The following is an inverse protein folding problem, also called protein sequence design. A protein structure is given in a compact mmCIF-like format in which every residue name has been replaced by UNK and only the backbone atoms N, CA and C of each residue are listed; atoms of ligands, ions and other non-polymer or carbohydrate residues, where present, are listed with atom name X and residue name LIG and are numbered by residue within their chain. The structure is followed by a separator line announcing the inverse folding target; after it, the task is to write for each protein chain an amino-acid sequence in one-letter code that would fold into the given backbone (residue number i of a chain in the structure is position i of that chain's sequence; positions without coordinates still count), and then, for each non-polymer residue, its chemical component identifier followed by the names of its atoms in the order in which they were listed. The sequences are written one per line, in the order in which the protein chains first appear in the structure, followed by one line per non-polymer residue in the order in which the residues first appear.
data_IF_621708362431
#
_entry.id   IF_621708362431
#
_cell.length_a   1.000
_cell.length_b   1.000
_cell.length_c   1.000
_cell.angle_alpha   90.00
_cell.angle_beta   90.00
_cell.angle_gamma   90.00
#
_symmetry.space_group_name_H-M   'P 1'
#
loop_
_entity.id
_entity.type
_entity.pdbx_description
1 polymer ?
2 polymer ?
3 polymer ?
#
# COMPACT_ATOMS: atom_id res chain seq x y z
N UNK A 3 -14.09 -43.83 41.53
CA UNK A 3 -14.34 -42.58 42.24
C UNK A 3 -15.35 -41.72 41.49
N UNK A 4 -15.60 -40.52 42.01
CA UNK A 4 -16.66 -39.67 41.49
C UNK A 4 -16.16 -38.62 40.49
N UNK A 5 -15.12 -37.88 40.86
CA UNK A 5 -14.64 -36.81 39.98
C UNK A 5 -13.93 -37.38 38.75
N UNK A 6 -13.66 -38.68 38.78
CA UNK A 6 -13.18 -39.39 37.61
C UNK A 6 -14.34 -39.65 36.64
N UNK A 7 -15.55 -39.33 37.08
CA UNK A 7 -16.72 -39.43 36.20
C UNK A 7 -17.02 -38.06 35.61
N UNK A 8 -16.84 -37.02 36.42
CA UNK A 8 -17.03 -35.66 35.97
C UNK A 8 -15.92 -35.25 35.00
N UNK A 9 -14.75 -35.85 35.15
CA UNK A 9 -13.63 -35.50 34.29
C UNK A 9 -13.77 -36.07 32.88
N UNK A 10 -14.30 -37.29 32.76
CA UNK A 10 -14.42 -37.95 31.46
C UNK A 10 -15.65 -37.48 30.68
N UNK A 11 -16.66 -36.99 31.39
CA UNK A 11 -17.86 -36.50 30.71
C UNK A 11 -17.62 -35.12 30.10
N UNK A 12 -16.76 -34.34 30.75
CA UNK A 12 -16.33 -33.07 30.18
C UNK A 12 -15.37 -33.35 29.04
N UNK A 13 -14.52 -34.37 29.21
CA UNK A 13 -13.52 -34.70 28.21
C UNK A 13 -14.16 -35.34 26.99
N UNK A 14 -15.17 -36.18 27.24
CA UNK A 14 -16.02 -36.71 26.17
C UNK A 14 -16.54 -35.62 25.23
N UNK A 15 -17.46 -34.80 25.74
CA UNK A 15 -18.02 -33.67 25.00
C UNK A 15 -16.97 -32.86 24.25
N UNK A 16 -15.86 -32.57 24.92
CA UNK A 16 -14.69 -31.97 24.27
C UNK A 16 -14.31 -32.75 23.00
N UNK A 17 -13.98 -34.03 23.17
CA UNK A 17 -13.60 -34.88 22.05
C UNK A 17 -14.67 -34.80 20.97
N UNK A 18 -15.93 -34.93 21.37
CA UNK A 18 -17.06 -34.85 20.46
C UNK A 18 -17.13 -33.52 19.72
N UNK A 19 -17.02 -32.42 20.46
CA UNK A 19 -17.08 -31.09 19.85
C UNK A 19 -15.89 -30.81 18.95
N UNK A 20 -14.77 -31.46 19.23
CA UNK A 20 -13.57 -31.28 18.41
C UNK A 20 -13.61 -32.17 17.17
N UNK A 21 -14.02 -33.42 17.33
CA UNK A 21 -14.14 -34.34 16.21
C UNK A 21 -15.14 -33.82 15.18
N UNK A 22 -16.17 -33.14 15.66
CA UNK A 22 -17.20 -32.57 14.81
C UNK A 22 -16.61 -31.45 13.93
N UNK A 23 -15.92 -30.51 14.58
CA UNK A 23 -15.29 -29.40 13.90
C UNK A 23 -14.24 -29.87 12.88
N UNK A 24 -13.61 -31.00 13.17
CA UNK A 24 -12.60 -31.57 12.29
C UNK A 24 -13.26 -32.09 11.02
N UNK A 25 -14.44 -32.69 11.18
CA UNK A 25 -15.18 -33.18 10.03
C UNK A 25 -15.78 -32.04 9.23
N UNK A 26 -15.84 -30.85 9.81
CA UNK A 26 -16.36 -29.70 9.10
C UNK A 26 -15.28 -29.08 8.22
N UNK A 27 -14.10 -28.89 8.81
CA UNK A 27 -12.96 -28.35 8.06
C UNK A 27 -12.47 -29.35 7.03
N UNK A 28 -12.79 -30.63 7.24
CA UNK A 28 -12.40 -31.66 6.31
C UNK A 28 -13.17 -31.58 4.98
N UNK A 29 -14.46 -31.23 5.04
CA UNK A 29 -15.25 -31.06 3.82
C UNK A 29 -15.01 -29.69 3.21
N UNK A 30 -14.72 -28.70 4.06
CA UNK A 30 -14.34 -27.38 3.58
C UNK A 30 -13.10 -27.47 2.72
N UNK A 31 -12.14 -28.28 3.15
CA UNK A 31 -10.90 -28.50 2.41
C UNK A 31 -11.20 -29.14 1.05
N UNK A 32 -12.16 -30.05 1.04
CA UNK A 32 -12.62 -30.67 -0.20
C UNK A 32 -13.24 -29.61 -1.11
N UNK A 33 -14.13 -28.81 -0.53
CA UNK A 33 -14.77 -27.71 -1.25
C UNK A 33 -13.74 -26.72 -1.78
N UNK A 34 -12.63 -26.58 -1.07
CA UNK A 34 -11.57 -25.67 -1.49
C UNK A 34 -10.91 -26.15 -2.78
N UNK A 35 -10.76 -27.47 -2.91
CA UNK A 35 -10.08 -28.04 -4.05
C UNK A 35 -10.94 -28.03 -5.31
N UNK A 36 -12.21 -28.40 -5.17
CA UNK A 36 -13.12 -28.38 -6.32
C UNK A 36 -13.35 -26.94 -6.81
N UNK A 37 -13.40 -26.00 -5.87
CA UNK A 37 -13.54 -24.59 -6.21
C UNK A 37 -12.32 -24.10 -6.96
N UNK A 38 -11.14 -24.58 -6.55
CA UNK A 38 -9.90 -24.19 -7.18
C UNK A 38 -9.80 -24.81 -8.58
N UNK A 39 -10.22 -26.07 -8.69
CA UNK A 39 -10.19 -26.78 -9.96
C UNK A 39 -11.12 -26.13 -10.98
N UNK A 40 -12.32 -25.77 -10.54
CA UNK A 40 -13.29 -25.13 -11.42
C UNK A 40 -12.88 -23.71 -11.80
N UNK A 41 -12.24 -23.01 -10.86
CA UNK A 41 -11.73 -21.68 -11.13
C UNK A 41 -10.68 -21.71 -12.23
N UNK A 42 -9.80 -22.70 -12.17
CA UNK A 42 -8.79 -22.90 -13.21
C UNK A 42 -9.45 -23.21 -14.55
N UNK A 43 -10.40 -24.14 -14.52
CA UNK A 43 -11.12 -24.54 -15.73
C UNK A 43 -11.88 -23.36 -16.33
N UNK A 44 -12.39 -22.49 -15.46
CA UNK A 44 -13.13 -21.30 -15.89
C UNK A 44 -12.23 -20.29 -16.59
N UNK A 45 -11.02 -20.11 -16.09
CA UNK A 45 -10.10 -19.13 -16.66
C UNK A 45 -9.52 -19.61 -17.99
N UNK A 46 -9.38 -20.92 -18.15
CA UNK A 46 -8.90 -21.50 -19.39
C UNK A 46 -9.91 -21.32 -20.52
N UNK A 47 -11.19 -21.37 -20.16
CA UNK A 47 -12.25 -21.22 -21.14
C UNK A 47 -12.35 -19.77 -21.60
N UNK A 48 -12.18 -18.85 -20.67
CA UNK A 48 -12.24 -17.42 -20.96
C UNK A 48 -11.08 -17.00 -21.86
N UNK A 49 -9.94 -17.67 -21.71
CA UNK A 49 -8.77 -17.36 -22.52
C UNK A 49 -8.91 -17.84 -23.96
N UNK A 50 -9.83 -18.77 -24.19
CA UNK A 50 -10.06 -19.30 -25.54
C UNK A 50 -11.03 -18.43 -26.32
N UNK A 51 -11.64 -17.47 -25.62
CA UNK A 51 -12.55 -16.53 -26.26
C UNK A 51 -11.93 -15.14 -26.31
N UNK A 52 -10.74 -15.02 -25.73
CA UNK A 52 -10.03 -13.74 -25.71
C UNK A 52 -8.62 -13.90 -26.28
N UNK A 54 -5.16 -12.58 -24.23
CA UNK A 54 -4.84 -12.94 -22.86
C UNK A 54 -4.74 -11.70 -21.98
N UNK A 55 -5.42 -11.72 -20.82
CA UNK A 55 -5.35 -10.57 -19.91
C UNK A 55 -3.92 -10.26 -19.49
N UNK A 56 -3.59 -8.96 -19.38
CA UNK A 56 -2.26 -8.50 -18.98
C UNK A 56 -2.01 -8.76 -17.49
N UNK A 57 -0.75 -8.99 -17.10
CA UNK A 57 -0.36 -9.38 -15.74
C UNK A 57 -0.67 -8.42 -14.58
N UNK A 58 -0.22 -7.15 -14.59
CA UNK A 58 -0.42 -6.41 -13.34
C UNK A 58 -1.86 -5.91 -13.14
N UNK A 59 -2.57 -5.82 -14.26
CA UNK A 59 -3.94 -5.35 -14.29
C UNK A 59 -4.98 -6.43 -14.50
N UNK A 60 -6.17 -6.19 -13.94
CA UNK A 60 -7.33 -7.05 -14.11
C UNK A 60 -7.14 -8.48 -13.62
N UNK A 61 -6.03 -8.75 -12.94
CA UNK A 61 -5.76 -10.09 -12.44
C UNK A 61 -5.14 -10.07 -11.04
N UNK A 62 -5.57 -11.00 -10.19
CA UNK A 62 -4.98 -11.17 -8.87
C UNK A 62 -4.65 -12.65 -8.65
N UNK A 63 -3.37 -12.94 -8.41
CA UNK A 63 -2.92 -14.33 -8.26
C UNK A 63 -3.09 -14.81 -6.82
N UNK A 64 -3.32 -16.12 -6.64
CA UNK A 64 -3.42 -16.70 -5.32
C UNK A 64 -2.03 -17.04 -4.78
N UNK A 65 -1.84 -16.93 -3.45
CA UNK A 65 -2.85 -16.51 -2.48
C UNK A 65 -2.91 -14.99 -2.34
N UNK A 66 -4.05 -14.47 -1.89
CA UNK A 66 -4.20 -13.05 -1.67
C UNK A 66 -5.23 -12.77 -0.59
N UNK A 67 -5.26 -11.53 -0.14
CA UNK A 67 -6.29 -11.07 0.79
C UNK A 67 -6.99 -9.84 0.25
N UNK A 68 -8.21 -9.60 0.71
CA UNK A 68 -8.96 -8.42 0.31
C UNK A 68 -9.21 -7.57 1.55
N UNK A 69 -8.76 -6.33 1.50
CA UNK A 69 -8.97 -5.40 2.61
C UNK A 69 -10.07 -4.42 2.24
N UNK A 70 -11.11 -4.38 3.06
CA UNK A 70 -12.25 -3.53 2.77
C UNK A 70 -12.46 -2.50 3.88
N UNK A 71 -12.53 -1.23 3.46
CA UNK A 71 -12.76 -0.14 4.39
C UNK A 71 -13.63 0.92 3.71
N UNK A 72 -14.05 1.93 4.48
CA UNK A 72 -14.91 2.98 3.95
C UNK A 72 -14.18 3.84 2.94
N UNK A 73 -14.94 4.50 2.07
CA UNK A 73 -14.37 5.36 1.04
C UNK A 73 -13.66 6.58 1.62
N UNK A 74 -14.08 6.99 2.82
CA UNK A 74 -13.50 8.16 3.48
C UNK A 74 -12.26 7.79 4.27
N UNK A 75 -11.95 6.51 4.33
CA UNK A 75 -10.78 6.03 5.07
C UNK A 75 -9.49 6.24 4.29
N UNK A 76 -8.49 6.84 4.94
CA UNK A 76 -7.18 7.03 4.32
C UNK A 76 -6.27 5.85 4.63
N UNK A 77 -5.69 5.28 3.58
CA UNK A 77 -4.80 4.14 3.72
C UNK A 77 -3.35 4.55 3.45
N UNK A 78 -2.47 4.23 4.38
CA UNK A 78 -1.05 4.55 4.23
C UNK A 78 -0.19 3.30 4.22
N UNK A 79 0.81 3.29 3.35
CA UNK A 79 1.70 2.14 3.24
C UNK A 79 3.11 2.59 3.58
N UNK A 80 3.69 1.95 4.59
CA UNK A 80 5.03 2.27 5.05
C UNK A 80 6.03 1.12 4.97
N UNK A 81 7.21 1.39 4.44
CA UNK A 81 8.28 0.41 4.51
C UNK A 81 9.45 1.07 5.24
N UNK A 82 10.06 0.31 6.15
CA UNK A 82 11.09 0.87 7.03
C UNK A 82 12.48 0.35 6.69
N UNK A 83 13.41 0.52 7.63
CA UNK A 83 14.78 0.06 7.45
C UNK A 83 14.88 -1.44 7.69
N UNK A 84 13.98 -1.97 8.50
CA UNK A 84 13.95 -3.40 8.78
C UNK A 84 13.50 -4.14 7.53
N UNK A 85 14.01 -5.35 7.36
CA UNK A 85 13.75 -6.07 6.12
C UNK A 85 12.54 -6.97 6.27
N UNK A 86 11.94 -7.31 5.13
CA UNK A 86 10.78 -8.19 5.04
C UNK A 86 9.62 -7.67 5.88
N UNK A 87 9.43 -6.35 5.92
CA UNK A 87 8.37 -5.76 6.74
C UNK A 87 7.50 -4.79 5.96
N UNK A 88 6.18 -4.95 6.07
CA UNK A 88 5.26 -3.98 5.51
C UNK A 88 4.31 -3.44 6.58
N UNK A 89 4.03 -2.14 6.57
CA UNK A 89 3.10 -1.57 7.54
C UNK A 89 1.99 -0.72 6.90
N UNK A 90 0.77 -1.23 6.95
CA UNK A 90 -0.40 -0.48 6.46
C UNK A 90 -1.13 0.18 7.62
N UNK A 91 -1.46 1.46 7.47
CA UNK A 91 -2.24 2.18 8.49
C UNK A 91 -3.58 2.68 7.98
N UNK A 92 -4.60 2.56 8.84
CA UNK A 92 -5.94 3.04 8.53
C UNK A 92 -6.39 3.98 9.65
N UNK A 93 -7.08 5.05 9.30
CA UNK A 93 -7.60 5.97 10.32
C UNK A 93 -8.98 5.52 10.80
N UNK A 94 -9.45 4.41 10.24
CA UNK A 94 -10.75 3.85 10.60
C UNK A 94 -10.73 2.33 10.51
N UNK A 95 -11.82 1.69 10.94
CA UNK A 95 -11.90 0.24 10.96
C UNK A 95 -11.86 -0.34 9.56
N UNK A 96 -11.45 -1.61 9.47
CA UNK A 96 -11.39 -2.31 8.20
C UNK A 96 -11.75 -3.78 8.37
N UNK A 97 -11.85 -4.50 7.25
CA UNK A 97 -12.10 -5.94 7.28
C UNK A 97 -11.18 -6.66 6.31
N UNK A 98 -10.78 -7.87 6.70
CA UNK A 98 -9.89 -8.69 5.88
C UNK A 98 -10.58 -9.97 5.44
N UNK A 99 -10.52 -10.25 4.14
CA UNK A 99 -11.16 -11.43 3.58
C UNK A 99 -10.13 -12.25 2.82
N UNK A 100 -10.34 -13.56 2.79
CA UNK A 100 -9.36 -14.46 2.20
C UNK A 100 -9.73 -14.94 0.81
N UNK A 101 -8.77 -15.58 0.14
CA UNK A 101 -8.95 -16.17 -1.18
C UNK A 101 -10.05 -17.21 -1.13
N UNK A 102 -10.07 -18.00 -0.06
CA UNK A 102 -11.03 -19.09 0.09
C UNK A 102 -12.47 -18.56 0.10
N UNK A 103 -12.70 -17.46 0.81
CA UNK A 103 -14.05 -16.93 0.94
C UNK A 103 -14.54 -16.24 -0.34
N UNK A 104 -13.65 -15.58 -1.06
CA UNK A 104 -14.05 -14.94 -2.32
C UNK A 104 -14.35 -16.00 -3.37
N UNK A 105 -13.66 -17.14 -3.32
CA UNK A 105 -13.95 -18.24 -4.24
C UNK A 105 -15.32 -18.83 -3.95
N UNK A 106 -15.69 -18.90 -2.67
CA UNK A 106 -17.02 -19.38 -2.28
C UNK A 106 -18.13 -18.41 -2.66
N UNK A 107 -17.84 -17.11 -2.57
CA UNK A 107 -18.83 -16.07 -2.85
C UNK A 107 -19.14 -15.96 -4.34
N UNK A 108 -18.24 -16.45 -5.17
CA UNK A 108 -18.37 -16.38 -6.62
C UNK A 108 -18.90 -17.70 -7.17
N UNK A 109 -19.36 -18.55 -6.27
CA UNK A 109 -19.71 -19.92 -6.62
C UNK A 109 -18.48 -20.77 -6.42
N UNK A 110 -17.94 -21.33 -7.50
CA UNK A 110 -16.68 -22.06 -7.39
C UNK A 110 -15.61 -21.47 -8.31
N UNK B 4 -22.90 -49.75 41.57
CA UNK B 4 -23.17 -48.33 41.67
C UNK B 4 -23.48 -47.74 40.30
N UNK B 5 -24.22 -46.62 40.30
CA UNK B 5 -24.61 -45.96 39.07
C UNK B 5 -23.43 -45.26 38.41
N UNK B 6 -22.46 -44.85 39.22
CA UNK B 6 -21.33 -44.07 38.71
C UNK B 6 -20.19 -44.93 38.16
N UNK B 7 -19.96 -46.09 38.77
CA UNK B 7 -18.78 -46.89 38.43
C UNK B 7 -18.93 -47.56 37.06
N UNK B 8 -20.16 -47.69 36.56
CA UNK B 8 -20.34 -48.20 35.22
C UNK B 8 -20.98 -47.16 34.31
N UNK B 9 -21.08 -45.94 34.83
CA UNK B 9 -21.20 -44.76 33.98
C UNK B 9 -19.79 -44.51 33.44
N UNK B 10 -18.82 -44.95 34.24
CA UNK B 10 -17.41 -44.88 33.90
C UNK B 10 -17.03 -45.89 32.82
N UNK B 11 -17.29 -47.16 33.10
CA UNK B 11 -16.95 -48.26 32.20
C UNK B 11 -17.60 -48.08 30.83
N UNK B 12 -18.76 -47.41 30.80
CA UNK B 12 -19.44 -47.13 29.54
C UNK B 12 -18.78 -45.97 28.81
N UNK B 13 -18.53 -44.89 29.53
CA UNK B 13 -17.87 -43.72 28.97
C UNK B 13 -16.44 -44.06 28.56
N UNK B 14 -15.79 -44.89 29.38
CA UNK B 14 -14.43 -45.32 29.07
C UNK B 14 -14.40 -46.39 27.97
N UNK B 15 -15.57 -46.78 27.50
CA UNK B 15 -15.67 -47.72 26.38
C UNK B 15 -15.94 -46.98 25.07
N UNK B 16 -16.43 -45.74 25.20
CA UNK B 16 -16.80 -44.94 24.02
C UNK B 16 -15.71 -44.01 23.52
N UNK B 17 -14.84 -43.54 24.41
CA UNK B 17 -13.82 -42.58 24.02
C UNK B 17 -12.75 -43.17 23.08
N UNK B 18 -12.55 -44.48 23.12
CA UNK B 18 -11.58 -45.12 22.23
C UNK B 18 -12.10 -45.20 20.80
N UNK B 19 -13.42 -45.30 20.66
CA UNK B 19 -14.05 -45.21 19.35
C UNK B 19 -13.91 -43.77 18.91
N UNK B 20 -14.05 -42.86 19.87
CA UNK B 20 -13.87 -41.44 19.64
C UNK B 20 -12.40 -41.11 19.39
N UNK B 21 -11.52 -41.82 20.09
CA UNK B 21 -10.09 -41.61 19.93
C UNK B 21 -9.63 -42.02 18.53
N UNK B 22 -10.01 -43.23 18.11
CA UNK B 22 -9.61 -43.74 16.80
C UNK B 22 -10.23 -42.94 15.68
N UNK B 23 -11.44 -42.43 15.90
CA UNK B 23 -12.11 -41.61 14.91
C UNK B 23 -11.31 -40.33 14.65
N UNK B 24 -10.68 -39.81 15.69
CA UNK B 24 -9.89 -38.59 15.56
C UNK B 24 -8.55 -38.88 14.90
N UNK B 25 -7.99 -40.05 15.18
CA UNK B 25 -6.76 -40.51 14.56
C UNK B 25 -6.96 -40.61 13.06
N UNK B 26 -8.10 -41.19 12.69
CA UNK B 26 -8.51 -41.33 11.31
C UNK B 26 -8.70 -39.96 10.67
N UNK B 27 -9.39 -39.09 11.37
CA UNK B 27 -9.69 -37.74 10.87
C UNK B 27 -8.43 -36.88 10.79
N UNK B 28 -7.42 -37.25 11.55
CA UNK B 28 -6.16 -36.51 11.55
C UNK B 28 -5.28 -36.95 10.40
N UNK B 29 -5.47 -38.19 9.97
CA UNK B 29 -4.72 -38.73 8.83
C UNK B 29 -5.37 -38.33 7.52
N UNK B 30 -6.70 -38.26 7.52
CA UNK B 30 -7.46 -37.83 6.35
C UNK B 30 -7.19 -36.37 6.04
N UNK B 31 -7.08 -35.55 7.07
CA UNK B 31 -6.85 -34.12 6.91
C UNK B 31 -5.43 -33.81 6.44
N UNK B 32 -4.46 -34.63 6.88
CA UNK B 32 -3.06 -34.33 6.61
C UNK B 32 -2.60 -34.71 5.21
N UNK B 33 -3.33 -35.61 4.55
CA UNK B 33 -3.03 -35.96 3.17
C UNK B 33 -4.18 -35.59 2.25
N UNK B 34 -5.14 -34.84 2.79
CA UNK B 34 -6.03 -34.02 1.97
C UNK B 34 -5.30 -32.70 1.73
N UNK B 35 -4.67 -32.18 2.78
CA UNK B 35 -3.89 -30.96 2.68
C UNK B 35 -2.74 -31.15 1.68
N UNK B 36 -2.10 -32.30 1.75
CA UNK B 36 -1.01 -32.66 0.85
C UNK B 36 -1.47 -32.68 -0.60
N UNK B 37 -2.67 -33.21 -0.82
CA UNK B 37 -3.21 -33.32 -2.16
C UNK B 37 -3.61 -31.95 -2.68
N UNK B 38 -3.85 -31.03 -1.74
CA UNK B 38 -4.21 -29.66 -2.10
C UNK B 38 -2.95 -28.91 -2.50
N UNK B 39 -1.84 -29.24 -1.83
CA UNK B 39 -0.56 -28.62 -2.12
C UNK B 39 -0.02 -29.06 -3.48
N UNK B 40 -0.32 -30.29 -3.87
CA UNK B 40 0.16 -30.84 -5.14
C UNK B 40 -0.58 -30.25 -6.34
N UNK B 41 -1.84 -29.89 -6.14
CA UNK B 41 -2.65 -29.31 -7.20
C UNK B 41 -2.27 -27.86 -7.51
N UNK B 42 -2.05 -27.06 -6.45
CA UNK B 42 -1.80 -25.64 -6.64
C UNK B 42 -0.35 -25.33 -7.02
N UNK B 43 0.50 -26.35 -7.03
CA UNK B 43 1.80 -26.23 -7.69
C UNK B 43 1.93 -27.31 -8.76
N UNK B 44 1.04 -27.22 -9.74
CA UNK B 44 1.32 -27.74 -11.05
C UNK B 44 1.72 -26.43 -11.71
N UNK B 45 2.43 -26.47 -12.83
CA UNK B 45 2.86 -25.21 -13.43
C UNK B 45 1.77 -24.74 -14.38
N UNK B 46 0.94 -25.68 -14.83
CA UNK B 46 -0.22 -25.33 -15.63
C UNK B 46 -1.32 -24.74 -14.75
N UNK B 47 -1.50 -25.32 -13.56
CA UNK B 47 -2.54 -24.85 -12.64
C UNK B 47 -2.22 -23.47 -12.06
N UNK B 48 -0.95 -23.24 -11.76
CA UNK B 48 -0.50 -21.96 -11.25
C UNK B 48 -0.70 -20.85 -12.28
N UNK B 49 -0.66 -21.23 -13.56
CA UNK B 49 -0.84 -20.32 -14.68
C UNK B 49 -2.26 -19.73 -14.72
N UNK B 50 -3.23 -20.45 -14.15
CA UNK B 50 -4.62 -20.01 -14.18
C UNK B 50 -5.25 -19.85 -12.80
N UNK B 51 -4.40 -19.79 -11.78
CA UNK B 51 -4.88 -19.59 -10.41
C UNK B 51 -4.99 -18.10 -10.09
N UNK B 52 -5.94 -17.41 -10.73
CA UNK B 52 -6.15 -15.99 -10.51
C UNK B 52 -7.62 -15.57 -10.54
N UNK B 53 -7.90 -14.36 -10.06
CA UNK B 53 -9.24 -13.78 -10.13
C UNK B 53 -9.22 -12.34 -10.71
N UNK B 54 -10.30 -11.98 -11.38
CA UNK B 54 -10.43 -10.67 -12.05
C UNK B 54 -11.11 -9.61 -11.18
N UNK B 55 -11.11 -8.36 -11.66
CA UNK B 55 -11.78 -7.25 -10.97
C UNK B 55 -13.27 -7.50 -10.80
N UNK B 56 -13.92 -7.97 -11.86
CA UNK B 56 -15.36 -8.19 -11.86
C UNK B 56 -15.78 -9.15 -10.76
N UNK B 57 -14.98 -10.18 -10.54
CA UNK B 57 -15.26 -11.18 -9.52
C UNK B 57 -15.24 -10.57 -8.12
N UNK B 58 -14.22 -9.77 -7.84
CA UNK B 58 -14.10 -9.09 -6.56
C UNK B 58 -15.25 -8.11 -6.33
N UNK B 59 -15.59 -7.34 -7.36
CA UNK B 59 -16.66 -6.36 -7.28
C UNK B 59 -18.02 -6.99 -7.02
N UNK B 60 -18.22 -8.19 -7.54
CA UNK B 60 -19.50 -8.89 -7.38
C UNK B 60 -19.70 -9.40 -5.96
N UNK B 61 -18.60 -9.65 -5.26
CA UNK B 61 -18.65 -10.19 -3.89
C UNK B 61 -18.40 -9.15 -2.81
N UNK B 62 -18.17 -7.90 -3.21
CA UNK B 62 -17.95 -6.80 -2.28
C UNK B 62 -18.64 -5.50 -2.67
N UNK B 63 -19.85 -5.28 -2.17
CA UNK B 63 -20.64 -4.13 -2.60
C UNK B 63 -20.12 -2.81 -2.06
N UNK B 64 -19.75 -1.92 -2.97
CA UNK B 64 -19.29 -0.57 -2.65
C UNK B 64 -17.93 -0.49 -2.00
N UNK B 65 -17.64 0.70 -1.45
CA UNK B 65 -16.45 0.96 -0.65
C UNK B 65 -15.13 0.87 -1.41
N UNK B 66 -14.04 1.05 -0.68
CA UNK B 66 -12.69 0.93 -1.23
C UNK B 66 -12.13 -0.46 -0.95
N UNK B 67 -11.66 -1.12 -2.00
CA UNK B 67 -11.16 -2.49 -1.87
C UNK B 67 -9.67 -2.51 -2.15
N UNK B 68 -8.93 -3.16 -1.26
CA UNK B 68 -7.49 -3.29 -1.42
C UNK B 68 -7.12 -4.76 -1.53
N UNK B 69 -6.56 -5.14 -2.68
CA UNK B 69 -6.12 -6.50 -2.89
C UNK B 69 -4.62 -6.63 -2.68
N UNK B 70 -4.24 -7.48 -1.73
CA UNK B 70 -2.84 -7.68 -1.42
C UNK B 70 -2.43 -9.11 -1.77
N UNK B 71 -1.41 -9.23 -2.61
CA UNK B 71 -0.91 -10.54 -2.99
C UNK B 71 0.55 -10.74 -2.60
N UNK B 72 0.81 -11.87 -1.96
CA UNK B 72 2.10 -12.18 -1.39
C UNK B 72 2.34 -13.69 -1.53
N UNK B 73 3.62 -14.11 -1.53
CA UNK B 73 3.91 -15.55 -1.60
C UNK B 73 3.39 -16.32 -0.38
N UNK B 74 3.38 -17.65 -0.48
CA UNK B 74 2.87 -18.49 0.58
C UNK B 74 3.77 -18.41 1.81
N UNK B 75 3.17 -18.55 2.99
CA UNK B 75 3.92 -18.47 4.23
C UNK B 75 4.14 -17.04 4.69
N UNK B 76 3.52 -16.10 3.98
CA UNK B 76 3.61 -14.69 4.35
C UNK B 76 2.78 -14.49 5.61
N UNK B 77 3.37 -13.86 6.62
CA UNK B 77 2.67 -13.70 7.88
C UNK B 77 2.01 -12.33 8.00
N UNK B 78 0.78 -12.34 8.49
CA UNK B 78 0.00 -11.13 8.68
C UNK B 78 -0.35 -10.94 10.15
N UNK B 79 0.08 -9.81 10.72
CA UNK B 79 -0.13 -9.56 12.13
C UNK B 79 -0.96 -8.29 12.34
N UNK B 80 -2.08 -8.43 13.05
CA UNK B 80 -2.94 -7.30 13.33
C UNK B 80 -3.07 -7.05 14.83
N UNK B 81 -2.54 -5.92 15.30
CA UNK B 81 -2.59 -5.58 16.72
C UNK B 81 -3.97 -5.09 17.16
N UNK B 82 -4.18 -5.02 18.47
CA UNK B 82 -5.43 -4.56 19.03
C UNK B 82 -5.64 -3.06 18.80
N UNK B 83 -6.89 -2.66 18.52
CA UNK B 83 -7.20 -1.24 18.31
C UNK B 83 -7.07 -0.41 19.59
N UNK B 84 -5.84 -0.25 20.09
CA UNK B 84 -5.61 0.56 21.28
C UNK B 84 -5.64 2.02 20.90
N UNK B 85 -5.33 2.90 21.85
CA UNK B 85 -5.24 4.33 21.55
C UNK B 85 -3.88 4.88 21.95
N UNK B 86 -3.36 5.80 21.15
CA UNK B 86 -2.06 6.38 21.40
C UNK B 86 -2.09 7.89 21.43
N UNK B 90 -5.29 9.02 18.95
CA UNK B 90 -6.20 8.31 18.07
C UNK B 90 -5.94 6.81 18.12
N UNK B 91 -6.97 6.02 17.81
CA UNK B 91 -6.86 4.57 17.82
C UNK B 91 -5.98 4.15 16.65
N UNK B 92 -5.38 2.97 16.74
CA UNK B 92 -4.51 2.52 15.66
C UNK B 92 -5.06 1.26 14.98
N UNK B 93 -5.39 1.40 13.71
CA UNK B 93 -5.80 0.24 12.93
C UNK B 93 -4.69 0.00 11.92
N UNK B 94 -3.94 -1.08 12.12
CA UNK B 94 -2.83 -1.36 11.23
C UNK B 94 -2.71 -2.84 10.89
N UNK B 95 -1.91 -3.12 9.86
CA UNK B 95 -1.65 -4.48 9.42
C UNK B 95 -0.15 -4.62 9.21
N UNK B 96 0.45 -5.55 9.94
CA UNK B 96 1.89 -5.79 9.79
C UNK B 96 2.13 -7.01 8.92
N UNK B 97 2.71 -6.77 7.76
CA UNK B 97 3.00 -7.82 6.79
C UNK B 97 4.48 -8.16 6.77
N UNK B 98 4.77 -9.46 6.83
CA UNK B 98 6.15 -9.91 6.76
C UNK B 98 6.29 -10.97 5.67
N UNK B 99 7.07 -10.64 4.64
CA UNK B 99 7.28 -11.55 3.52
C UNK B 99 8.76 -11.80 3.32
N UNK B 100 9.15 -13.06 3.45
CA UNK B 100 10.55 -13.45 3.36
C UNK B 100 10.88 -14.08 2.01
N UNK B 101 9.86 -14.55 1.32
CA UNK B 101 10.06 -15.30 0.08
C UNK B 101 9.96 -14.44 -1.18
N UNK B 102 9.60 -13.17 -1.01
CA UNK B 102 9.45 -12.30 -2.16
C UNK B 102 8.83 -10.95 -1.88
N UNK B 103 8.53 -10.20 -2.96
CA UNK B 103 7.85 -8.90 -2.92
C UNK B 103 6.34 -9.07 -2.96
N UNK B 104 5.62 -8.08 -2.44
CA UNK B 104 4.16 -8.12 -2.42
C UNK B 104 3.56 -7.20 -3.46
N UNK B 105 2.43 -7.63 -4.02
CA UNK B 105 1.75 -6.87 -5.07
C UNK B 105 0.40 -6.40 -4.55
N UNK B 106 0.15 -5.10 -4.66
CA UNK B 106 -1.08 -4.50 -4.17
C UNK B 106 -1.91 -3.85 -5.27
N UNK B 107 -3.11 -4.36 -5.47
CA UNK B 107 -4.00 -3.85 -6.50
C UNK B 107 -5.15 -3.09 -5.84
N UNK B 108 -5.39 -1.87 -6.33
CA UNK B 108 -6.51 -1.05 -5.86
C UNK B 108 -7.74 -1.25 -6.73
N UNK B 109 -8.74 -1.94 -6.19
CA UNK B 109 -9.93 -2.32 -6.95
C UNK B 109 -10.93 -1.17 -7.05
N UNK B 110 -11.48 -0.99 -8.24
CA UNK B 110 -12.44 0.09 -8.50
C UNK B 110 -13.64 -0.41 -9.28
N UNK C 10 -0.12 -10.29 21.96
CA UNK C 10 -0.87 -9.04 21.99
C UNK C 10 -1.48 -8.72 20.63
N UNK C 11 -1.44 -9.69 19.73
CA UNK C 11 -1.97 -9.50 18.39
C UNK C 11 -2.41 -10.83 17.77
N UNK C 12 -3.25 -10.74 16.75
CA UNK C 12 -3.70 -11.93 16.03
C UNK C 12 -2.89 -12.16 14.78
N UNK C 13 -2.62 -13.42 14.45
CA UNK C 13 -1.78 -13.75 13.31
C UNK C 13 -2.56 -14.44 12.19
N UNK C 14 -2.17 -14.17 10.95
CA UNK C 14 -2.71 -14.87 9.79
C UNK C 14 -1.60 -15.22 8.81
N UNK C 15 -1.69 -16.39 8.19
CA UNK C 15 -0.69 -16.84 7.24
C UNK C 15 -1.30 -17.06 5.86
N UNK C 16 -0.68 -16.48 4.84
CA UNK C 16 -1.13 -16.64 3.46
C UNK C 16 -1.01 -18.09 3.02
N UNK C 17 -2.14 -18.68 2.63
CA UNK C 17 -2.19 -20.06 2.16
C UNK C 17 -1.62 -21.02 3.20
N UNK C 18 -2.08 -20.89 4.44
CA UNK C 18 -1.60 -21.73 5.52
C UNK C 18 -2.28 -21.43 6.85
N UNK C 19 -3.37 -20.67 6.80
CA UNK C 19 -4.11 -20.34 8.00
C UNK C 19 -5.62 -20.39 7.74
N UNK C 20 -6.37 -21.00 8.67
CA UNK C 20 -7.83 -21.13 8.56
C UNK C 20 -8.53 -19.79 8.41
N UNK C 21 -9.70 -19.78 7.78
CA UNK C 21 -10.47 -18.56 7.59
C UNK C 21 -11.12 -18.11 8.89
N UNK C 22 -11.10 -19.01 9.88
CA UNK C 22 -11.58 -18.71 11.21
C UNK C 22 -10.69 -17.66 11.87
N UNK C 23 -9.44 -17.60 11.43
CA UNK C 23 -8.47 -16.64 11.95
C UNK C 23 -8.85 -15.21 11.57
N UNK C 24 -9.23 -15.02 10.31
CA UNK C 24 -9.59 -13.68 9.83
C UNK C 24 -10.91 -13.20 10.41
N UNK C 25 -11.79 -14.14 10.73
CA UNK C 25 -13.07 -13.80 11.35
C UNK C 25 -12.84 -13.21 12.73
N UNK C 26 -11.89 -13.78 13.46
CA UNK C 26 -11.54 -13.29 14.80
C UNK C 26 -10.85 -11.93 14.69
N UNK C 27 -10.06 -11.75 13.64
CA UNK C 27 -9.41 -10.48 13.39
C UNK C 27 -10.43 -9.39 13.10
N UNK C 28 -11.37 -9.70 12.21
CA UNK C 28 -12.42 -8.75 11.84
C UNK C 28 -13.28 -8.36 13.04
N UNK C 29 -13.59 -9.33 13.89
CA UNK C 29 -14.38 -9.08 15.09
C UNK C 29 -13.63 -8.22 16.09
N UNK C 30 -12.33 -8.47 16.23
CA UNK C 30 -11.50 -7.71 17.15
C UNK C 30 -11.42 -6.24 16.75
N UNK C 31 -11.25 -6.00 15.46
CA UNK C 31 -11.16 -4.64 14.93
C UNK C 31 -12.48 -3.90 15.10
N UNK C 32 -13.59 -4.59 14.84
CA UNK C 32 -14.91 -3.98 14.91
C UNK C 32 -15.33 -3.69 16.35
N UNK C 33 -14.92 -4.55 17.28
CA UNK C 33 -15.27 -4.39 18.68
C UNK C 33 -14.29 -3.48 19.43
N UNK C 34 -13.00 -3.71 19.22
CA UNK C 34 -11.98 -2.94 19.90
C UNK C 34 -11.79 -3.38 21.33
N UNK C 35 -11.30 -2.47 22.18
CA UNK C 35 -11.09 -2.77 23.59
C UNK C 35 -12.42 -2.96 24.31
N UNK C 36 -12.52 -4.06 25.07
CA UNK C 36 -13.77 -4.41 25.73
C UNK C 36 -13.68 -4.26 27.24
N UNK C 37 -14.83 -3.99 27.87
CA UNK C 37 -14.91 -3.97 29.33
C UNK C 37 -14.86 -5.38 29.87
N UNK C 38 -14.24 -5.54 31.04
CA UNK C 38 -14.10 -6.86 31.64
C UNK C 38 -15.35 -7.25 32.43
N UNK D 13 32.71 27.35 -24.27
CA UNK D 13 32.55 27.69 -22.88
C UNK D 13 31.41 28.70 -22.70
N UNK D 14 31.27 29.62 -23.66
CA UNK D 14 30.13 30.56 -23.68
C UNK D 14 28.77 29.90 -23.49
N UNK D 15 28.35 29.12 -24.48
CA UNK D 15 27.09 28.37 -24.50
C UNK D 15 26.70 27.75 -23.16
N UNK D 16 27.70 27.17 -22.50
CA UNK D 16 27.63 26.67 -21.14
C UNK D 16 27.03 27.67 -20.13
N UNK D 17 27.73 28.79 -19.92
CA UNK D 17 27.34 29.80 -18.94
C UNK D 17 25.94 30.36 -19.13
N UNK D 18 25.61 30.71 -20.36
CA UNK D 18 24.30 31.27 -20.69
C UNK D 18 23.20 30.29 -20.29
N UNK D 19 23.36 29.03 -20.70
CA UNK D 19 22.40 27.99 -20.35
C UNK D 19 22.42 27.69 -18.85
N UNK D 20 23.55 27.92 -18.20
CA UNK D 20 23.68 27.64 -16.77
C UNK D 20 23.14 28.78 -15.92
N UNK D 21 23.49 30.02 -16.27
CA UNK D 21 23.04 31.19 -15.54
C UNK D 21 21.51 31.32 -15.58
N UNK D 22 20.92 30.88 -16.68
CA UNK D 22 19.47 30.95 -16.84
C UNK D 22 18.77 30.02 -15.86
N UNK D 23 19.17 28.75 -15.84
CA UNK D 23 18.58 27.78 -14.92
C UNK D 23 18.82 28.13 -13.45
N UNK D 24 19.98 28.71 -13.16
CA UNK D 24 20.31 29.09 -11.79
C UNK D 24 19.53 30.34 -11.34
N UNK D 25 19.38 31.29 -12.25
CA UNK D 25 18.60 32.50 -11.96
C UNK D 25 17.10 32.19 -11.95
N UNK D 26 16.75 31.03 -12.49
CA UNK D 26 15.36 30.59 -12.54
C UNK D 26 14.92 30.00 -11.21
N UNK D 27 15.76 29.14 -10.65
CA UNK D 27 15.48 28.50 -9.36
C UNK D 27 15.48 29.53 -8.23
N UNK D 28 16.13 30.67 -8.48
CA UNK D 28 16.21 31.74 -7.50
C UNK D 28 14.83 32.38 -7.31
N UNK D 29 14.06 32.45 -8.39
CA UNK D 29 12.71 33.00 -8.32
C UNK D 29 11.74 31.97 -7.73
N UNK D 30 12.02 30.69 -7.97
CA UNK D 30 11.25 29.61 -7.36
C UNK D 30 11.33 29.65 -5.84
N UNK D 31 12.52 29.91 -5.32
CA UNK D 31 12.74 30.01 -3.88
C UNK D 31 11.96 31.17 -3.26
N UNK D 32 11.87 32.28 -3.98
CA UNK D 32 11.09 33.42 -3.51
C UNK D 32 9.61 33.06 -3.39
N UNK D 33 9.06 32.49 -4.45
CA UNK D 33 7.67 32.03 -4.45
C UNK D 33 7.45 30.95 -3.40
N UNK D 34 8.48 30.17 -3.12
CA UNK D 34 8.39 29.08 -2.15
C UNK D 34 8.19 29.58 -0.72
N UNK D 35 8.84 30.69 -0.37
CA UNK D 35 8.74 31.23 0.98
C UNK D 35 7.43 31.96 1.21
N UNK D 36 7.01 32.74 0.22
CA UNK D 36 5.76 33.49 0.30
C UNK D 36 4.57 32.54 0.42
N UNK D 37 4.64 31.42 -0.30
CA UNK D 37 3.60 30.40 -0.24
C UNK D 37 3.56 29.79 1.16
N UNK D 38 4.74 29.62 1.75
CA UNK D 38 4.86 29.06 3.09
C UNK D 38 4.31 30.01 4.14
N UNK D 39 4.63 31.30 3.99
CA UNK D 39 4.17 32.32 4.93
C UNK D 39 2.65 32.41 4.93
N UNK D 40 2.06 32.38 3.75
CA UNK D 40 0.61 32.44 3.61
C UNK D 40 -0.05 31.14 4.09
N UNK D 41 0.63 30.02 3.88
CA UNK D 41 0.15 28.73 4.35
C UNK D 41 0.02 28.73 5.87
N UNK D 42 1.02 29.27 6.55
CA UNK D 42 0.99 29.40 7.99
C UNK D 42 -0.15 30.32 8.40
N UNK D 43 -0.23 31.46 7.75
CA UNK D 43 -1.27 32.46 8.03
C UNK D 43 -2.67 31.88 7.82
N UNK D 44 -2.82 31.04 6.81
CA UNK D 44 -4.10 30.42 6.50
C UNK D 44 -4.48 29.41 7.58
N UNK D 45 -3.50 28.66 8.07
CA UNK D 45 -3.75 27.64 9.09
C UNK D 45 -4.04 28.22 10.47
N UNK D 46 -3.49 29.39 10.77
CA UNK D 46 -3.77 30.04 12.05
C UNK D 46 -5.23 30.48 12.10
N UNK D 47 -5.75 30.88 10.95
CA UNK D 47 -7.13 31.36 10.86
C UNK D 47 -8.13 30.20 10.97
N UNK D 48 -7.82 29.08 10.33
CA UNK D 48 -8.68 27.91 10.38
C UNK D 48 -8.74 27.31 11.79
N UNK D 49 -7.60 27.37 12.48
CA UNK D 49 -7.51 26.87 13.85
C UNK D 49 -8.19 27.81 14.83
N UNK D 50 -8.47 29.03 14.37
CA UNK D 50 -9.13 30.09 15.13
C UNK D 50 -8.18 30.70 16.14
N UNK D 55 -7.75 22.96 16.61
CA UNK D 55 -6.71 22.34 15.79
C UNK D 55 -7.16 21.01 15.18
N UNK D 56 -6.73 20.73 13.94
CA UNK D 56 -7.08 19.51 13.21
C UNK D 56 -6.37 18.26 13.74
N UNK D 57 -7.02 17.10 13.61
CA UNK D 57 -6.46 15.81 14.07
C UNK D 57 -5.16 15.48 13.33
N UNK D 58 -4.33 14.61 13.91
CA UNK D 58 -3.01 14.33 13.35
C UNK D 58 -3.06 13.42 12.12
N UNK D 59 -4.16 12.71 11.93
CA UNK D 59 -4.28 11.79 10.79
C UNK D 59 -5.12 12.39 9.67
N UNK D 60 -5.39 13.69 9.80
CA UNK D 60 -6.14 14.43 8.77
C UNK D 60 -5.28 15.54 8.16
N UNK D 61 -3.99 15.52 8.47
CA UNK D 61 -3.05 16.52 7.99
C UNK D 61 -1.75 15.87 7.52
N UNK D 62 -1.13 16.47 6.53
CA UNK D 62 0.14 15.96 6.01
C UNK D 62 1.21 17.05 5.99
N UNK D 63 2.32 16.76 6.66
CA UNK D 63 3.42 17.71 6.81
C UNK D 63 4.35 17.71 5.60
N UNK D 64 5.03 18.84 5.41
CA UNK D 64 5.96 19.01 4.31
C UNK D 64 7.30 18.35 4.62
N UNK D 65 8.01 17.86 3.60
CA UNK D 65 7.66 17.85 2.17
C UNK D 65 6.92 16.58 1.73
N UNK D 66 6.16 16.68 0.64
CA UNK D 66 5.49 15.53 0.03
C UNK D 66 5.23 15.77 -1.46
N UNK D 67 4.82 14.73 -2.17
CA UNK D 67 4.38 14.91 -3.55
C UNK D 67 2.99 14.32 -3.73
N UNK D 68 2.25 14.80 -4.72
CA UNK D 68 0.91 14.32 -4.99
C UNK D 68 0.77 13.71 -6.39
N UNK D 69 0.33 12.46 -6.45
CA UNK D 69 0.05 11.82 -7.73
C UNK D 69 -1.46 11.73 -7.92
N UNK D 70 -1.96 12.35 -8.99
CA UNK D 70 -3.40 12.39 -9.25
C UNK D 70 -3.79 11.76 -10.58
N UNK D 71 -4.78 10.89 -10.54
CA UNK D 71 -5.28 10.25 -11.75
C UNK D 71 -6.80 10.12 -11.70
N UNK D 72 -7.40 9.69 -12.81
CA UNK D 72 -8.85 9.58 -12.91
C UNK D 72 -9.39 8.47 -12.02
N UNK D 73 -10.67 8.58 -11.67
CA UNK D 73 -11.33 7.60 -10.81
C UNK D 73 -11.45 6.24 -11.49
N UNK D 74 -11.46 6.23 -12.82
CA UNK D 74 -11.61 5.00 -13.58
C UNK D 74 -10.25 4.33 -13.82
N UNK D 75 -9.18 4.97 -13.39
CA UNK D 75 -7.84 4.44 -13.56
C UNK D 75 -7.55 3.35 -12.53
N UNK D 76 -7.06 2.21 -13.01
CA UNK D 76 -6.68 1.12 -12.12
C UNK D 76 -5.21 1.22 -11.74
N UNK D 77 -4.93 1.25 -10.45
CA UNK D 77 -3.56 1.36 -9.97
C UNK D 77 -3.09 0.10 -9.26
N UNK D 78 -1.98 -0.47 -9.72
CA UNK D 78 -1.39 -1.63 -9.05
C UNK D 78 0.03 -1.27 -8.61
N UNK D 79 0.38 -1.69 -7.39
CA UNK D 79 1.67 -1.37 -6.81
C UNK D 79 2.48 -2.59 -6.41
N UNK D 80 3.74 -2.62 -6.81
CA UNK D 80 4.63 -3.70 -6.39
C UNK D 80 5.67 -3.10 -5.45
N UNK D 81 5.78 -3.71 -4.28
CA UNK D 81 6.74 -3.26 -3.27
C UNK D 81 7.71 -4.38 -2.91
N UNK D 82 8.97 -4.04 -2.71
CA UNK D 82 10.00 -5.04 -2.53
C UNK D 82 10.42 -5.17 -1.08
N UNK D 83 10.61 -6.42 -0.64
CA UNK D 83 11.01 -6.70 0.73
C UNK D 83 12.50 -6.50 0.93
N UNK D 84 13.26 -6.72 -0.14
CA UNK D 84 14.70 -6.52 -0.11
C UNK D 84 15.05 -5.03 -0.13
N UNK D 85 14.75 -4.39 -1.24
CA UNK D 85 15.12 -3.00 -1.49
C UNK D 85 14.01 -1.99 -1.17
N UNK D 86 14.40 -0.73 -0.99
CA UNK D 86 13.49 0.39 -0.78
C UNK D 86 12.75 0.80 -2.06
N UNK D 87 12.12 -0.16 -2.73
CA UNK D 87 11.52 0.13 -4.04
C UNK D 87 10.01 -0.05 -4.13
N UNK D 88 9.37 0.94 -4.76
CA UNK D 88 7.97 0.88 -5.16
C UNK D 88 7.88 0.98 -6.68
N UNK D 89 6.98 0.18 -7.25
CA UNK D 89 6.74 0.24 -8.69
C UNK D 89 5.25 0.43 -8.91
N UNK D 90 4.88 1.60 -9.38
CA UNK D 90 3.48 1.92 -9.66
C UNK D 90 3.16 1.70 -11.13
N UNK D 91 2.05 1.01 -11.39
CA UNK D 91 1.59 0.83 -12.76
C UNK D 91 0.22 1.47 -12.94
N UNK D 92 0.02 2.16 -14.06
CA UNK D 92 -1.27 2.76 -14.35
C UNK D 92 -1.75 2.37 -15.74
N UNK D 93 -3.04 2.09 -15.87
CA UNK D 93 -3.63 1.78 -17.16
C UNK D 93 -4.13 3.05 -17.84
N UNK D 94 -3.93 4.19 -17.18
CA UNK D 94 -4.34 5.48 -17.73
C UNK D 94 -3.39 6.58 -17.27
N UNK D 95 -3.56 7.78 -17.82
CA UNK D 95 -2.65 8.89 -17.54
C UNK D 95 -2.70 9.36 -16.08
N UNK D 96 -1.62 9.98 -15.64
CA UNK D 96 -1.52 10.54 -14.29
C UNK D 96 -0.72 11.84 -14.29
N UNK D 97 -0.69 12.52 -13.14
CA UNK D 97 0.10 13.73 -12.98
C UNK D 97 0.81 13.74 -11.64
N UNK D 98 2.03 14.29 -11.60
CA UNK D 98 2.78 14.37 -10.35
C UNK D 98 3.03 15.82 -9.95
N UNK D 99 2.66 16.16 -8.71
CA UNK D 99 2.81 17.52 -8.21
C UNK D 99 3.54 17.58 -6.86
N UNK D 100 4.24 18.68 -6.63
CA UNK D 100 5.03 18.87 -5.41
C UNK D 100 4.29 19.80 -4.44
N UNK D 101 4.84 19.99 -3.24
CA UNK D 101 4.21 20.83 -2.22
C UNK D 101 3.93 22.25 -2.67
N UNK D 102 4.88 22.86 -3.35
CA UNK D 102 4.75 24.25 -3.77
C UNK D 102 3.59 24.42 -4.76
N UNK D 103 3.45 23.47 -5.68
CA UNK D 103 2.43 23.56 -6.72
C UNK D 103 1.03 23.39 -6.15
N UNK D 104 0.91 22.55 -5.13
CA UNK D 104 -0.36 22.36 -4.44
C UNK D 104 -0.69 23.62 -3.65
N UNK D 105 0.34 24.25 -3.11
CA UNK D 105 0.21 25.50 -2.37
C UNK D 105 -0.20 26.63 -3.30
N UNK D 106 0.27 26.57 -4.54
CA UNK D 106 -0.06 27.59 -5.54
C UNK D 106 -1.54 27.55 -5.89
N UNK D 107 -2.12 26.36 -5.86
CA UNK D 107 -3.53 26.18 -6.21
C UNK D 107 -4.50 26.73 -5.16
N UNK D 108 -4.00 26.96 -3.94
CA UNK D 108 -4.90 27.40 -2.87
C UNK D 108 -4.91 28.90 -2.67
N UNK D 109 -4.18 29.64 -3.51
CA UNK D 109 -4.06 31.07 -3.33
C UNK D 109 -2.98 31.43 -2.34
N UNK D 110 -1.79 30.88 -2.53
CA UNK D 110 -0.67 31.20 -1.64
C UNK D 110 0.45 31.87 -2.42
N UNK D 111 0.26 32.01 -3.73
CA UNK D 111 1.24 32.65 -4.59
C UNK D 111 0.61 33.75 -5.42
N UNK E 5 42.29 41.43 -38.11
CA UNK E 5 40.84 41.48 -38.04
C UNK E 5 40.28 40.41 -37.12
N UNK E 6 41.02 39.31 -36.99
CA UNK E 6 40.60 38.16 -36.21
C UNK E 6 41.01 38.23 -34.75
N UNK E 7 42.09 38.94 -34.47
CA UNK E 7 42.73 38.89 -33.17
C UNK E 7 41.91 39.50 -32.04
N UNK E 8 40.91 40.30 -32.37
CA UNK E 8 40.02 40.82 -31.35
C UNK E 8 38.55 40.39 -31.51
N UNK E 9 38.32 39.38 -32.34
CA UNK E 9 37.07 38.62 -32.23
C UNK E 9 37.14 37.81 -30.95
N UNK E 10 38.37 37.48 -30.56
CA UNK E 10 38.64 36.82 -29.30
C UNK E 10 38.46 37.79 -28.13
N UNK E 11 38.96 39.01 -28.31
CA UNK E 11 38.89 40.03 -27.28
C UNK E 11 37.45 40.32 -26.88
N UNK E 12 36.52 40.17 -27.83
CA UNK E 12 35.10 40.36 -27.56
C UNK E 12 34.51 39.15 -26.86
N UNK E 13 34.84 37.96 -27.35
CA UNK E 13 34.37 36.72 -26.75
C UNK E 13 34.91 36.53 -25.34
N UNK E 14 36.17 36.94 -25.14
CA UNK E 14 36.80 36.86 -23.83
C UNK E 14 36.28 37.95 -22.90
N UNK E 15 35.48 38.86 -23.45
CA UNK E 15 34.88 39.92 -22.66
C UNK E 15 33.46 39.52 -22.28
N UNK E 16 32.97 38.45 -22.89
CA UNK E 16 31.63 37.95 -22.62
C UNK E 16 31.71 36.90 -21.53
N UNK E 17 32.75 36.09 -21.57
CA UNK E 17 32.96 35.04 -20.59
C UNK E 17 33.33 35.67 -19.25
N UNK E 18 33.94 36.85 -19.31
CA UNK E 18 34.32 37.56 -18.09
C UNK E 18 33.11 38.23 -17.45
N UNK E 19 32.16 38.66 -18.28
CA UNK E 19 30.88 39.17 -17.80
C UNK E 19 29.99 38.06 -17.25
N UNK E 20 30.05 36.91 -17.91
CA UNK E 20 29.29 35.74 -17.48
C UNK E 20 29.82 35.18 -16.17
N UNK E 21 31.13 35.28 -15.99
CA UNK E 21 31.76 34.83 -14.75
C UNK E 21 31.30 35.70 -13.59
N UNK E 22 31.36 37.02 -13.78
CA UNK E 22 30.95 37.97 -12.75
C UNK E 22 29.45 37.91 -12.48
N UNK E 23 28.68 37.57 -13.50
CA UNK E 23 27.23 37.47 -13.38
C UNK E 23 26.81 36.42 -12.35
N UNK E 24 27.61 35.38 -12.23
CA UNK E 24 27.32 34.28 -11.32
C UNK E 24 27.52 34.62 -9.85
N UNK E 25 28.47 35.51 -9.57
CA UNK E 25 28.77 35.91 -8.21
C UNK E 25 27.53 36.46 -7.53
N UNK E 26 26.80 37.32 -8.23
CA UNK E 26 25.55 37.87 -7.69
C UNK E 26 24.47 36.82 -7.49
N UNK E 27 24.23 36.00 -8.51
CA UNK E 27 23.16 34.99 -8.45
C UNK E 27 23.47 33.86 -7.49
N UNK E 28 24.75 33.63 -7.21
CA UNK E 28 25.13 32.59 -6.26
C UNK E 28 25.13 33.15 -4.84
N UNK E 29 25.31 34.46 -4.72
CA UNK E 29 25.28 35.11 -3.41
C UNK E 29 23.84 35.32 -2.96
N UNK E 30 22.97 35.62 -3.92
CA UNK E 30 21.54 35.80 -3.64
C UNK E 30 20.87 34.51 -3.18
N UNK E 31 21.29 33.39 -3.77
CA UNK E 31 20.70 32.10 -3.43
C UNK E 31 21.15 31.63 -2.05
N UNK E 32 22.38 31.99 -1.70
CA UNK E 32 22.99 31.58 -0.43
C UNK E 32 22.53 32.45 0.73
N UNK E 33 21.91 33.59 0.44
CA UNK E 33 21.33 34.43 1.48
C UNK E 33 19.81 34.38 1.38
N UNK E 34 19.32 33.63 0.40
CA UNK E 34 17.94 33.18 0.43
C UNK E 34 17.84 31.88 1.20
N UNK E 35 18.80 30.98 0.96
CA UNK E 35 18.84 29.69 1.64
C UNK E 35 19.03 29.84 3.15
N UNK E 36 19.94 30.71 3.55
CA UNK E 36 20.20 30.94 4.97
C UNK E 36 18.95 31.49 5.66
N UNK E 37 18.29 32.45 5.00
CA UNK E 37 17.09 33.07 5.55
C UNK E 37 15.85 32.19 5.41
N UNK E 38 15.89 31.24 4.48
CA UNK E 38 14.76 30.34 4.27
C UNK E 38 14.70 29.22 5.29
N UNK E 39 15.82 28.52 5.45
CA UNK E 39 15.88 27.38 6.36
C UNK E 39 15.55 27.78 7.80
N UNK E 40 15.91 29.00 8.16
CA UNK E 40 15.63 29.52 9.49
C UNK E 40 14.13 29.75 9.72
N UNK E 41 13.41 30.03 8.66
CA UNK E 41 11.97 30.25 8.77
C UNK E 41 11.27 28.92 9.03
N UNK E 42 11.67 27.89 8.29
CA UNK E 42 11.07 26.58 8.42
C UNK E 42 11.73 25.78 9.56
N UNK E 43 12.72 26.38 10.20
CA UNK E 43 13.18 25.87 11.47
C UNK E 43 12.98 26.94 12.53
N UNK E 44 11.73 27.39 12.61
CA UNK E 44 11.18 28.07 13.77
C UNK E 44 10.32 27.05 14.49
N UNK E 45 9.97 27.30 15.75
CA UNK E 45 9.14 26.34 16.47
C UNK E 45 7.65 26.64 16.30
N UNK E 46 7.34 27.91 16.07
CA UNK E 46 5.96 28.33 15.81
C UNK E 46 5.52 28.02 14.38
N UNK E 47 6.42 28.22 13.43
CA UNK E 47 6.09 28.02 12.02
C UNK E 47 5.87 26.55 11.70
N UNK E 48 6.66 25.67 12.31
CA UNK E 48 6.49 24.23 12.14
C UNK E 48 5.15 23.76 12.68
N UNK E 49 4.64 24.47 13.68
CA UNK E 49 3.35 24.17 14.29
C UNK E 49 2.23 24.34 13.27
N UNK E 50 2.46 25.19 12.29
CA UNK E 50 1.46 25.46 11.26
C UNK E 50 1.98 25.17 9.87
N UNK E 51 3.11 24.46 9.80
CA UNK E 51 3.68 24.07 8.52
C UNK E 51 3.09 22.74 8.07
N UNK E 52 1.79 22.75 7.78
CA UNK E 52 1.11 21.55 7.35
C UNK E 52 0.04 21.87 6.30
N UNK E 53 -0.44 20.83 5.64
CA UNK E 53 -1.57 20.94 4.73
C UNK E 53 -2.57 19.88 5.14
N UNK E 54 -3.86 20.16 5.01
CA UNK E 54 -4.86 19.19 5.44
C UNK E 54 -5.26 18.33 4.26
N UNK E 55 -5.93 17.22 4.57
CA UNK E 55 -6.41 16.30 3.55
C UNK E 55 -7.48 16.96 2.67
N UNK E 56 -8.40 17.67 3.31
CA UNK E 56 -9.52 18.32 2.62
C UNK E 56 -9.08 19.31 1.57
N UNK E 57 -8.05 20.09 1.87
CA UNK E 57 -7.54 21.09 0.94
C UNK E 57 -6.97 20.43 -0.32
N UNK E 58 -6.21 19.36 -0.13
CA UNK E 58 -5.65 18.63 -1.25
C UNK E 58 -6.76 18.04 -2.11
N UNK E 59 -7.78 17.48 -1.47
CA UNK E 59 -8.93 16.92 -2.17
C UNK E 59 -9.69 18.00 -2.92
N UNK E 60 -9.75 19.20 -2.34
CA UNK E 60 -10.48 20.32 -2.95
C UNK E 60 -9.77 20.92 -4.16
N UNK E 61 -8.45 20.77 -4.23
CA UNK E 61 -7.71 21.35 -5.35
C UNK E 61 -7.46 20.27 -6.40
N UNK E 62 -7.94 19.07 -6.11
CA UNK E 62 -7.98 17.99 -7.08
C UNK E 62 -9.33 17.33 -6.89
N UNK E 63 -10.39 17.95 -7.40
CA UNK E 63 -11.74 17.49 -7.11
C UNK E 63 -12.17 16.29 -7.95
N UNK E 64 -12.53 15.21 -7.26
CA UNK E 64 -13.03 14.01 -7.92
C UNK E 64 -11.99 13.22 -8.66
N UNK E 65 -10.76 13.22 -8.15
CA UNK E 65 -9.71 12.36 -8.70
C UNK E 65 -9.24 11.37 -7.65
N UNK E 66 -8.30 10.51 -8.02
CA UNK E 66 -7.67 9.61 -7.06
C UNK E 66 -6.33 10.21 -6.66
N UNK E 67 -6.10 10.37 -5.35
CA UNK E 67 -4.90 11.04 -4.89
C UNK E 67 -3.95 10.14 -4.12
N UNK E 68 -2.68 10.18 -4.50
CA UNK E 68 -1.62 9.45 -3.81
C UNK E 68 -0.57 10.42 -3.29
N UNK E 69 -0.41 10.46 -1.98
CA UNK E 69 0.61 11.30 -1.36
C UNK E 69 1.83 10.46 -1.00
N UNK E 70 2.99 10.84 -1.54
CA UNK E 70 4.22 10.10 -1.30
C UNK E 70 5.18 10.95 -0.49
N UNK E 71 5.62 10.41 0.65
CA UNK E 71 6.56 11.14 1.48
C UNK E 71 7.82 10.29 1.61
N UNK E 72 8.97 10.90 1.30
CA UNK E 72 10.22 10.14 1.19
C UNK E 72 11.44 10.96 1.62
N UNK E 73 12.54 10.28 1.98
CA UNK E 73 13.79 10.97 2.29
C UNK E 73 14.35 11.71 1.09
N UNK E 74 15.37 12.54 1.31
CA UNK E 74 15.91 13.41 0.26
C UNK E 74 16.51 12.68 -0.92
N UNK E 75 17.39 11.72 -0.66
CA UNK E 75 18.07 10.98 -1.72
C UNK E 75 17.19 10.06 -2.55
N UNK E 76 15.88 10.13 -2.33
CA UNK E 76 14.94 9.28 -3.06
C UNK E 76 14.81 9.68 -4.53
N UNK E 77 14.98 8.70 -5.41
CA UNK E 77 14.90 8.93 -6.85
C UNK E 77 13.54 8.54 -7.40
N UNK E 78 12.98 9.38 -8.27
CA UNK E 78 11.69 9.10 -8.89
C UNK E 78 11.86 9.01 -10.39
N UNK E 79 11.56 7.85 -10.96
CA UNK E 79 11.79 7.61 -12.38
C UNK E 79 10.53 7.20 -13.13
N UNK E 80 10.21 7.94 -14.20
CA UNK E 80 9.05 7.63 -15.03
C UNK E 80 9.48 7.30 -16.45
N UNK E 81 9.35 6.05 -16.86
CA UNK E 81 9.76 5.65 -18.18
C UNK E 81 8.84 6.17 -19.21
N UNK E 82 9.17 5.95 -20.47
CA UNK E 82 8.36 6.41 -21.56
C UNK E 82 7.22 5.48 -21.78
N UNK E 83 6.00 6.08 -21.97
CA UNK E 83 4.89 5.13 -22.12
C UNK E 83 5.11 4.18 -23.26
N UNK E 84 4.87 2.91 -23.00
CA UNK E 84 5.07 1.89 -24.00
C UNK E 84 3.79 1.60 -24.73
N UNK E 85 3.90 0.87 -25.83
CA UNK E 85 2.74 0.51 -26.63
C UNK E 85 1.62 0.01 -25.77
N UNK E 90 -3.45 -1.68 -25.04
CA UNK E 90 -3.65 -0.48 -24.22
C UNK E 90 -2.32 0.04 -23.69
N UNK E 91 -2.27 1.32 -23.39
CA UNK E 91 -1.04 2.00 -22.99
C UNK E 91 -0.57 1.63 -21.57
N UNK E 92 0.73 1.76 -21.34
CA UNK E 92 1.32 1.43 -20.04
C UNK E 92 2.02 2.64 -19.43
N UNK E 93 1.51 3.08 -18.28
CA UNK E 93 2.06 4.19 -17.51
C UNK E 93 2.69 3.72 -16.20
N UNK E 94 3.97 4.00 -15.99
CA UNK E 94 4.63 3.51 -14.78
C UNK E 94 5.40 4.57 -13.99
N UNK E 95 5.65 4.24 -12.73
CA UNK E 95 6.42 5.08 -11.81
C UNK E 95 7.40 4.24 -10.99
N UNK E 96 8.68 4.52 -11.13
CA UNK E 96 9.71 3.80 -10.36
C UNK E 96 10.24 4.61 -9.19
N UNK E 97 9.99 4.15 -7.97
CA UNK E 97 10.48 4.86 -6.80
C UNK E 97 11.67 4.11 -6.21
N UNK E 98 12.80 4.81 -6.09
CA UNK E 98 14.02 4.22 -5.54
C UNK E 98 14.67 5.12 -4.50
N UNK E 99 14.79 4.61 -3.27
CA UNK E 99 15.39 5.37 -2.18
C UNK E 99 16.54 4.60 -1.54
N UNK E 100 17.39 5.31 -0.79
CA UNK E 100 18.56 4.69 -0.17
C UNK E 100 18.35 4.36 1.30
N UNK E 101 17.39 5.03 1.94
CA UNK E 101 17.19 4.87 3.37
C UNK E 101 15.86 5.44 3.87
N UNK E 102 15.81 5.73 5.16
CA UNK E 102 14.63 6.26 5.83
C UNK E 102 13.36 5.48 5.63
N UNK E 103 12.24 5.99 6.13
CA UNK E 103 10.95 5.35 5.83
C UNK E 103 10.28 5.97 4.63
N UNK E 104 9.52 5.19 3.87
CA UNK E 104 8.76 5.74 2.76
C UNK E 104 7.28 5.63 3.06
N UNK E 105 6.52 6.67 2.75
CA UNK E 105 5.08 6.67 3.01
C UNK E 105 4.26 6.91 1.74
N UNK E 106 3.33 6.01 1.46
CA UNK E 106 2.43 6.19 0.32
C UNK E 106 1.00 6.22 0.86
N UNK E 107 0.33 7.36 0.71
CA UNK E 107 -1.00 7.53 1.27
C UNK E 107 -2.11 7.60 0.22
N UNK E 108 -3.17 6.83 0.42
CA UNK E 108 -4.35 6.92 -0.42
C UNK E 108 -5.33 7.89 0.25
N UNK E 109 -5.38 9.12 -0.25
CA UNK E 109 -6.19 10.16 0.36
C UNK E 109 -7.64 10.11 -0.10
N UNK E 110 -7.84 9.93 -1.40
CA UNK E 110 -9.19 9.92 -1.97
C UNK E 110 -9.40 8.77 -2.94
N UNK E 111 -10.48 8.02 -2.71
CA UNK E 111 -10.87 6.89 -3.56
C UNK E 111 -9.75 5.86 -3.68
N UNK F 11 13.83 8.29 -20.42
CA UNK F 11 13.02 8.48 -19.23
C UNK F 11 13.44 9.72 -18.47
N UNK F 12 12.54 10.23 -17.62
CA UNK F 12 12.82 11.43 -16.85
C UNK F 12 12.98 11.11 -15.36
N UNK F 13 13.84 11.86 -14.69
CA UNK F 13 14.11 11.63 -13.28
C UNK F 13 13.69 12.80 -12.40
N UNK F 14 13.34 12.51 -11.15
CA UNK F 14 13.03 13.53 -10.17
C UNK F 14 13.58 13.13 -8.81
N UNK F 15 14.41 13.99 -8.23
CA UNK F 15 14.99 13.73 -6.91
C UNK F 15 14.25 14.52 -5.84
N UNK F 16 13.85 13.84 -4.77
CA UNK F 16 13.17 14.49 -3.66
C UNK F 16 14.07 15.52 -2.99
N UNK F 17 13.46 16.57 -2.44
CA UNK F 17 14.15 17.63 -1.71
C UNK F 17 15.14 18.46 -2.53
N UNK F 18 15.62 17.91 -3.65
CA UNK F 18 16.60 18.61 -4.45
C UNK F 18 16.45 18.42 -5.95
N UNK F 19 15.44 19.06 -6.52
CA UNK F 19 15.21 19.05 -7.96
C UNK F 19 14.16 20.10 -8.35
N UNK F 20 14.32 20.72 -9.53
CA UNK F 20 13.43 21.80 -9.97
C UNK F 20 11.98 21.36 -10.14
N UNK F 21 11.05 22.30 -9.92
CA UNK F 21 9.63 21.99 -9.95
C UNK F 21 9.13 21.65 -11.35
N UNK F 22 9.82 22.15 -12.37
CA UNK F 22 9.41 21.92 -13.75
C UNK F 22 9.99 20.64 -14.31
N UNK F 23 10.83 19.98 -13.52
CA UNK F 23 11.29 18.64 -13.86
C UNK F 23 10.11 17.68 -13.67
N UNK F 24 9.13 18.12 -12.89
CA UNK F 24 7.88 17.39 -12.73
C UNK F 24 6.88 17.77 -13.81
N UNK F 25 6.84 19.05 -14.14
CA UNK F 25 5.94 19.56 -15.17
C UNK F 25 6.28 18.94 -16.52
N UNK F 26 7.55 18.67 -16.74
CA UNK F 26 8.00 18.06 -17.99
C UNK F 26 7.71 16.55 -17.99
N UNK F 27 7.59 15.97 -16.80
CA UNK F 27 7.17 14.59 -16.69
C UNK F 27 5.69 14.46 -17.01
N UNK F 28 4.89 15.34 -16.41
CA UNK F 28 3.45 15.35 -16.62
C UNK F 28 3.07 15.58 -18.08
N UNK F 29 3.76 16.49 -18.73
CA UNK F 29 3.47 16.82 -20.12
C UNK F 29 3.90 15.73 -21.08
N UNK F 30 5.04 15.10 -20.79
CA UNK F 30 5.54 13.97 -21.58
C UNK F 30 4.46 12.90 -21.75
N UNK F 31 3.76 12.63 -20.66
CA UNK F 31 2.64 11.69 -20.66
C UNK F 31 1.49 12.22 -21.50
N UNK F 32 1.24 13.53 -21.37
CA UNK F 32 0.19 14.19 -22.15
C UNK F 32 0.49 14.13 -23.63
N UNK F 33 1.74 14.44 -24.01
CA UNK F 33 2.16 14.41 -25.40
C UNK F 33 2.68 13.03 -25.80
N UNK F 34 2.06 11.98 -25.25
CA UNK F 34 2.46 10.62 -25.55
C UNK F 34 1.27 9.71 -25.81
#
# INVERSE_FOLDING_TARGET
GEFAQECQNLEVERQRRLERIKQKQSQLQELILQQIAFKNLVQRNRHAEQQASRPPPPNSVIHLPFIIVNTSKKTVIDCSISNDKFEYLFNFDNTFEIHDDIEVLKRMGMACGLESGSCSAEDLKMARSLVPKALEPYVTEMAQGTVGGVFITTA
GHMKEVIDRLRYLKAEIEDLELKERELDQQKLWLQQSIKNVMDDSINNRFSYVTHEDICNCFNGDTLLAIQAPSGTQLEVPIPEMGQNGQKKYQINLKSHSGPIHVLLINKE
GEFSGLTPRSALLYKFNGSPSKSLKDINNMIRQGEQRTKKR
GEFAQECQNLEVERQRRLERIKQKQSQLQELILQQIAFKNLVQRNRHAEQQASRPPPPNSVIHLPFIIVNTSKKTVIDCSISNDKFEYLFNFDNTFEIHDDIEVLKRMGMACGLESGSCSAEDLKMARSLVPKALEPYVTEMAQGTVGGVFITTA
GHMKEVIDRLRYLKAEIEDLELKERELDQQKLWLQQSIKNVMDDSINNRFSYVTHEDICNCFNGDTLLAIQAPSGTQLEVPIPEMGQNGQKKYQINLKSHSGPIHVLLINKE
GEFSGLTPRSALLYKFNGSPSKSLKDINNMIRQGEQRTKKR
#
